data_IF_115068459029
#
_entry.id   IF_115068459029
#
_cell.length_a   1.000
_cell.length_b   1.000
_cell.length_c   1.000
_cell.angle_alpha   90.00
_cell.angle_beta   90.00
_cell.angle_gamma   90.00
#
_symmetry.space_group_name_H-M   'P 1'
#
loop_
_entity.id
_entity.type
_entity.pdbx_description
1 polymer ?
#
# COMPACT_ATOMS: atom_id res chain seq x y z
N UNK A 1 -16.01 -5.35 0.47
CA UNK A 1 -17.31 -4.44 -0.39
C UNK A 1 -16.79 -3.23 -0.91
N UNK A 2 -17.18 -2.61 -1.68
CA UNK A 2 -17.23 -0.94 -2.56
C UNK A 2 -18.48 -0.32 -2.10
N UNK A 3 -18.35 0.76 -2.58
CA UNK A 3 -19.76 1.63 -3.53
C UNK A 3 -19.88 0.95 -4.28
N UNK A 4 -21.41 1.25 -4.87
CA UNK A 4 -22.47 0.94 -3.96
C UNK A 4 -23.22 -0.47 -3.68
N UNK A 5 -21.60 -1.71 -3.54
CA UNK A 5 -22.43 -2.43 -3.53
C UNK A 5 -22.82 -3.50 -1.98
N UNK A 6 -22.64 -2.47 -0.68
CA UNK A 6 -23.23 -2.87 0.53
C UNK A 6 -24.45 -2.04 0.85
N UNK A 7 -25.25 -1.59 -0.47
CA UNK A 7 -26.42 -1.26 -0.65
C UNK A 7 -27.39 -2.48 0.02
N UNK A 8 -27.35 -3.76 -0.31
CA UNK A 8 -28.20 -4.69 -0.74
C UNK A 8 -28.60 -4.55 1.01
N UNK A 9 -30.38 -5.05 1.12
CA UNK A 9 -31.11 -5.25 2.08
C UNK A 9 -30.40 -6.28 2.89
N UNK A 10 -30.85 -6.87 3.89
CA UNK A 10 -30.81 -8.03 4.73
C UNK A 10 -30.92 -8.18 6.07
N UNK A 11 -31.75 -8.94 6.56
CA UNK A 11 -31.57 -9.12 8.21
C UNK A 11 -30.49 -8.87 9.08
N UNK A 12 -29.38 -10.24 8.33
CA UNK A 12 -28.19 -10.15 8.68
C UNK A 12 -26.82 -9.50 7.73
N UNK A 13 -27.32 -8.44 7.76
CA UNK A 13 -26.60 -7.43 7.44
C UNK A 13 -25.24 -7.34 7.71
N UNK A 14 -24.44 -7.99 7.09
CA UNK A 14 -22.97 -7.57 7.86
C UNK A 14 -21.88 -7.23 6.49
N UNK A 15 -20.98 -6.53 6.74
CA UNK A 15 -20.41 -5.73 5.75
C UNK A 15 -18.89 -5.47 5.88
N UNK A 16 -17.92 -6.06 5.22
CA UNK A 16 -16.53 -5.41 5.03
C UNK A 16 -15.90 -4.87 4.12
N UNK A 17 -15.47 -3.70 4.35
CA UNK A 17 -16.01 -2.07 3.17
C UNK A 17 -14.49 -2.52 3.16
N UNK A 18 -13.46 -2.45 1.97
CA UNK A 18 -12.64 -2.16 1.33
C UNK A 18 -11.92 -0.72 1.54
N UNK A 19 -12.80 0.49 0.87
CA UNK A 19 -12.71 1.91 1.22
C UNK A 19 -14.22 2.57 0.89
N UNK A 20 -13.99 3.39 1.48
CA UNK A 20 -15.02 4.06 0.98
C UNK A 20 -15.06 5.36 -0.86
N UNK A 21 -15.84 5.84 -1.34
CA UNK A 21 -15.67 6.63 -2.25
C UNK A 21 -14.54 7.86 -1.93
N UNK A 22 -13.40 7.69 -2.21
CA UNK A 22 -12.94 8.82 -1.56
C UNK A 22 -12.70 10.12 -2.35
N UNK A 23 -13.01 10.32 -3.36
CA UNK A 23 -13.61 11.15 -4.34
C UNK A 23 -14.27 12.18 -3.68
N UNK A 24 -15.15 11.93 -2.30
CA UNK A 24 -16.21 12.57 -2.19
C UNK A 24 -16.01 12.73 -0.68
N UNK A 25 -14.86 12.24 -0.06
CA UNK A 25 -14.32 11.99 1.23
C UNK A 25 -13.26 13.20 1.72
N UNK A 26 -11.83 12.38 1.60
CA UNK A 26 -10.84 12.85 1.99
C UNK A 26 -9.81 13.27 0.87
N UNK A 27 -10.04 12.81 -0.64
CA UNK A 27 -9.51 13.29 -2.03
C UNK A 27 -10.59 14.37 -2.39
N UNK A 28 -11.89 14.79 -1.59
CA UNK A 28 -12.72 15.89 -2.38
C UNK A 28 -11.94 17.16 -2.35
N UNK A 29 -11.95 17.69 -3.48
CA UNK A 29 -11.45 19.08 -3.28
C UNK A 29 -12.63 20.08 -3.82
N UNK A 30 -12.76 20.79 -2.81
CA UNK A 30 -14.01 22.01 -2.24
C UNK A 30 -13.59 23.11 -3.48
N UNK A 31 -12.37 23.06 -4.36
CA UNK A 31 -12.25 24.55 -4.74
C UNK A 31 -12.64 24.20 -6.41
N UNK A 32 -12.78 22.96 -6.61
CA UNK A 32 -12.81 22.09 -8.08
C UNK A 32 -14.40 21.92 -7.98
N UNK A 33 -15.08 21.77 -6.99
CA UNK A 33 -16.12 20.87 -7.57
C UNK A 33 -17.27 22.60 -7.54
N UNK A 34 -18.03 21.88 -8.46
CA UNK A 34 -19.34 22.66 -9.21
C UNK A 34 -20.51 21.91 -8.39
N UNK A 35 -21.80 22.53 -8.31
CA UNK A 35 -22.80 22.36 -7.75
C UNK A 35 -23.59 21.03 -7.90
N UNK A 36 -23.08 20.52 -8.96
CA UNK A 36 -23.57 18.88 -9.63
C UNK A 36 -22.68 17.64 -8.49
N UNK A 37 -21.46 17.92 -8.52
CA UNK A 37 -20.44 17.39 -7.77
C UNK A 37 -20.69 17.67 -6.39
N UNK A 38 -20.99 18.58 -5.56
CA UNK A 38 -21.20 19.05 -4.84
C UNK A 38 -22.69 18.36 -3.57
N UNK A 39 -23.88 17.91 -4.77
CA UNK A 39 -25.31 17.08 -4.96
C UNK A 39 -24.48 15.44 -4.86
N UNK A 40 -24.07 14.90 -5.82
CA UNK A 40 -23.41 13.91 -5.62
C UNK A 40 -22.72 13.36 -4.52
N UNK A 41 -21.87 14.31 -3.81
CA UNK A 41 -21.29 13.85 -2.81
C UNK A 41 -22.31 13.59 -1.85
N UNK A 42 -22.87 14.94 -1.52
CA UNK A 42 -24.27 14.41 -0.34
C UNK A 42 -24.98 13.38 -0.66
N UNK A 43 -25.55 12.56 -1.85
CA UNK A 43 -26.17 11.43 -2.07
C UNK A 43 -25.19 10.48 -1.79
N UNK A 44 -24.12 10.57 -2.00
CA UNK A 44 -22.72 9.33 -1.59
C UNK A 44 -23.12 8.89 -0.17
N UNK A 45 -22.84 10.63 0.36
CA UNK A 45 -22.75 10.47 2.10
C UNK A 45 -24.39 10.06 2.77
N UNK A 46 -24.97 10.32 2.26
CA UNK A 46 -26.38 9.82 2.53
C UNK A 46 -26.53 8.69 2.84
N UNK A 47 -26.18 7.91 1.39
CA UNK A 47 -26.45 6.33 1.16
C UNK A 47 -25.54 5.78 2.16
N UNK A 48 -24.15 6.21 2.12
CA UNK A 48 -23.39 5.41 3.00
C UNK A 48 -23.99 5.34 4.26
N UNK A 49 -24.12 6.54 4.64
CA UNK A 49 -24.89 6.89 6.50
C UNK A 49 -25.71 5.83 6.51
N UNK A 50 -26.61 5.27 5.39
CA UNK A 50 -28.06 4.37 5.90
C UNK A 50 -27.70 3.13 5.69
N UNK A 51 -26.72 2.68 5.03
CA UNK A 51 -26.34 1.22 4.51
C UNK A 51 -25.32 0.82 5.38
N UNK A 52 -24.41 1.21 5.75
CA UNK A 52 -23.19 1.14 6.82
C UNK A 52 -24.06 1.45 8.51
N UNK A 53 -24.59 2.31 8.27
CA UNK A 53 -25.11 2.40 9.57
C UNK A 53 -26.19 1.90 10.31
N UNK A 54 -27.10 1.14 9.58
CA UNK A 54 -27.95 -0.21 9.24
C UNK A 54 -27.11 -1.39 9.61
N UNK A 55 -25.94 -1.59 9.22
CA UNK A 55 -25.25 -2.90 8.89
C UNK A 55 -25.26 -3.42 10.54
N UNK A 56 -25.77 -4.73 10.59
CA UNK A 56 -25.49 -5.60 12.16
C UNK A 56 -24.34 -5.62 12.57
N UNK A 57 -23.12 -5.64 11.87
CA UNK A 57 -21.58 -5.36 11.81
C UNK A 57 -20.83 -4.75 10.55
N UNK A 58 -19.80 -4.07 10.83
CA UNK A 58 -19.06 -3.30 10.29
C UNK A 58 -17.72 -3.61 10.11
N UNK A 59 -16.90 -4.40 9.34
CA UNK A 59 -15.69 -4.36 9.17
C UNK A 59 -14.73 -3.71 7.98
N UNK A 60 -13.36 -3.23 8.32
CA UNK A 60 -12.92 -2.15 7.23
C UNK A 60 -11.48 -3.06 6.57
N UNK A 61 -10.71 -3.18 5.82
CA UNK A 61 -10.23 -3.86 5.77
C UNK A 61 -8.53 -3.47 6.35
N UNK A 62 -8.23 -2.16 7.03
CA UNK A 62 -7.60 -2.19 7.71
C UNK A 62 -7.98 -1.12 8.66
N UNK A 63 -6.98 -0.71 9.56
CA UNK A 63 -7.27 0.65 10.85
C UNK A 63 -7.74 1.68 10.37
N UNK A 64 -6.54 2.11 9.11
CA UNK A 64 -6.70 3.84 8.65
C UNK A 64 -8.22 3.74 7.93
N UNK A 65 -8.92 2.46 7.25
CA UNK A 65 -10.00 2.67 6.54
C UNK A 65 -11.41 2.83 7.77
N UNK A 66 -10.97 2.01 8.84
CA UNK A 66 -12.02 2.08 9.83
C UNK A 66 -11.46 3.36 10.85
N UNK A 67 -11.31 4.13 10.56
CA UNK A 67 -10.74 5.11 11.35
C UNK A 67 -11.19 6.20 10.70
N UNK A 68 -11.09 6.44 9.01
CA UNK A 68 -11.25 7.34 8.12
C UNK A 68 -13.43 6.99 8.18
N UNK A 69 -13.63 5.82 8.43
CA UNK A 69 -15.24 5.60 8.55
C UNK A 69 -15.65 6.36 9.62
N UNK A 70 -14.97 6.12 10.55
CA UNK A 70 -15.18 6.88 11.90
C UNK A 70 -15.26 8.49 11.88
N UNK A 71 -14.56 8.98 11.31
CA UNK A 71 -14.10 10.29 11.30
C UNK A 71 -15.19 10.82 10.41
N UNK A 72 -15.69 10.62 9.40
CA UNK A 72 -16.30 10.67 7.69
C UNK A 72 -18.15 10.38 8.17
N UNK A 73 -18.32 9.27 8.92
CA UNK A 73 -19.33 9.13 9.27
C UNK A 73 -20.11 8.53 10.36
N UNK A 74 -19.07 8.80 11.37
CA UNK A 74 -19.00 8.52 12.64
C UNK A 74 -19.43 6.74 12.96
N UNK A 75 -19.00 5.88 12.31
CA UNK A 75 -19.45 4.57 12.14
C UNK A 75 -18.20 3.51 12.85
N UNK A 76 -18.42 2.92 13.77
CA UNK A 76 -17.77 2.44 14.26
C UNK A 76 -17.18 0.77 13.60
N UNK A 77 -16.13 0.64 13.60
CA UNK A 77 -15.86 -1.01 12.65
C UNK A 77 -14.52 -1.60 12.98
N UNK A 78 -14.44 -3.01 13.08
CA UNK A 78 -13.42 -3.39 13.28
C UNK A 78 -12.23 -3.69 12.21
N UNK A 79 -11.24 -3.21 12.39
CA UNK A 79 -9.91 -3.98 11.32
C UNK A 79 -10.02 -4.97 10.90
N UNK A 80 -10.20 -5.98 9.60
CA UNK A 80 -9.88 -7.15 9.55
C UNK A 80 -9.32 -7.37 8.28
N UNK A 81 -7.82 -7.87 8.60
CA UNK A 81 -6.79 -7.77 7.48
C UNK A 81 -7.29 -9.16 6.93
N UNK A 82 -6.76 -9.20 5.66
CA UNK A 82 -6.84 -10.89 4.76
C UNK A 82 -5.54 -10.73 3.67
N UNK A 83 -5.40 -11.77 3.27
CA UNK A 83 -4.19 -12.46 2.34
C UNK A 83 -3.87 -11.80 1.38
N UNK A 84 -3.29 -11.61 0.85
CA UNK A 84 -3.09 -10.91 -0.76
C UNK A 84 -3.41 -12.49 -1.72
N UNK A 85 -3.84 -12.36 -3.03
CA UNK A 85 -3.73 -13.41 -3.81
C UNK A 85 -2.95 -13.99 -4.30
N UNK A 86 -2.87 -15.06 -3.75
CA UNK A 86 -1.97 -16.05 -3.71
C UNK A 86 -1.02 -16.27 -3.03
N UNK A 87 -1.17 -15.84 -1.46
CA UNK A 87 -0.44 -15.66 -0.96
C UNK A 87 0.65 -16.94 -0.19
N UNK A 88 0.22 -18.15 -0.60
CA UNK A 88 1.37 -19.29 -0.76
C UNK A 88 2.11 -19.43 -1.92
N UNK A 89 2.42 -18.61 -2.71
CA UNK A 89 3.10 -18.73 -3.82
C UNK A 89 4.29 -18.00 -4.05
N UNK A 90 4.37 -17.14 -2.51
CA UNK A 90 5.12 -16.15 -2.13
C UNK A 90 6.86 -16.82 -1.66
N UNK A 91 7.92 -16.53 -1.98
CA UNK A 91 8.71 -17.32 -1.42
C UNK A 91 10.32 -16.14 -1.48
N UNK A 92 11.47 -16.48 -0.71
CA UNK A 92 12.52 -15.56 -0.45
C UNK A 92 13.47 -16.99 -1.62
N UNK A 93 14.30 -15.51 -1.97
CA UNK A 93 15.10 -16.28 -2.84
C UNK A 93 16.50 -15.49 -3.04
N UNK A 94 17.72 -15.50 -3.03
CA UNK A 94 19.24 -15.00 -2.57
C UNK A 94 19.25 -13.73 -3.50
N UNK A 95 18.88 -12.32 -3.03
CA UNK A 95 19.20 -10.94 -2.95
C UNK A 95 20.02 -10.68 -4.31
N UNK A 96 19.28 -9.99 -5.03
CA UNK A 96 20.55 -9.24 -5.88
C UNK A 96 20.05 -7.61 -5.30
N UNK A 97 21.12 -6.88 -6.27
CA UNK A 97 21.55 -5.45 -5.88
C UNK A 97 20.29 -4.51 -6.18
N UNK A 98 19.19 -4.84 -6.14
CA UNK A 98 17.80 -4.08 -6.11
C UNK A 98 16.61 -3.60 -5.29
N UNK A 99 16.13 -3.00 -5.33
CA UNK A 99 14.76 -2.58 -4.53
C UNK A 99 14.47 -2.70 -5.39
N UNK A 100 12.52 -3.40 -5.13
CA UNK A 100 11.60 -3.44 -5.99
C UNK A 100 10.50 -2.82 -5.75
N UNK A 101 10.26 -1.78 -6.44
CA UNK A 101 9.09 -0.06 -6.20
C UNK A 101 7.56 -1.07 -7.52
N UNK A 102 6.99 -2.32 -6.77
CA UNK A 102 5.60 -2.14 -7.70
C UNK A 102 4.61 -1.43 -7.34
N UNK A 103 3.89 -0.42 -8.21
CA UNK A 103 2.91 0.02 -7.93
C UNK A 103 1.94 0.40 -9.49
N UNK A 104 0.67 0.87 -9.40
CA UNK A 104 0.22 1.80 -10.45
C UNK A 104 1.21 2.75 -10.80
N UNK A 105 1.39 3.71 -11.94
CA UNK A 105 2.22 4.75 -11.87
C UNK A 105 1.05 5.24 -12.00
N UNK A 106 0.68 6.10 -10.75
CA UNK A 106 -0.21 7.09 -10.45
C UNK A 106 0.34 7.74 -9.45
N UNK A 107 0.07 9.54 -9.38
CA UNK A 107 0.33 10.35 -8.23
C UNK A 107 0.51 9.89 -6.67
N UNK A 108 -0.73 9.52 -6.06
CA UNK A 108 -1.21 8.95 -5.03
C UNK A 108 -0.30 7.71 -4.68
N UNK A 109 0.65 6.99 -5.34
CA UNK A 109 1.62 5.89 -5.16
C UNK A 109 3.30 6.53 -5.10
N UNK A 110 3.24 7.83 -5.80
CA UNK A 110 4.25 8.96 -5.14
C UNK A 110 5.50 7.80 -5.80
N UNK A 111 5.84 7.66 -6.81
CA UNK A 111 6.94 7.32 -7.47
C UNK A 111 7.96 8.27 -7.81
N UNK A 112 7.37 9.65 -7.92
CA UNK A 112 8.09 10.25 -8.40
C UNK A 112 9.36 10.85 -6.57
N UNK A 113 8.61 10.83 -5.62
CA UNK A 113 9.52 10.54 -4.47
C UNK A 113 10.25 9.33 -4.91
N UNK A 114 10.22 8.44 -4.89
CA UNK A 114 11.55 7.70 -5.12
C UNK A 114 12.66 7.94 -6.54
N UNK A 115 12.36 8.39 -7.26
CA UNK A 115 12.84 8.79 -8.58
C UNK A 115 13.81 10.00 -8.03
N UNK A 116 13.15 11.09 -7.12
CA UNK A 116 14.06 12.05 -6.99
C UNK A 116 14.73 11.94 -6.13
N UNK A 117 14.53 10.53 -4.86
CA UNK A 117 15.40 10.18 -4.47
C UNK A 117 16.75 9.38 -4.63
N UNK A 118 16.49 8.82 -5.52
CA UNK A 118 18.16 8.42 -6.26
C UNK A 118 18.90 9.16 -6.81
N UNK A 119 18.64 10.76 -7.03
CA UNK A 119 19.96 11.61 -6.55
C UNK A 119 21.02 11.70 -5.79
N UNK A 120 20.01 11.24 -4.19
CA UNK A 120 20.73 11.33 -3.08
C UNK A 120 21.39 9.78 -3.02
N UNK A 121 21.10 8.87 -3.49
CA UNK A 121 21.73 7.35 -3.33
C UNK A 121 23.30 7.37 -3.63
N UNK A 122 23.91 6.64 -2.50
CA UNK A 122 24.96 6.89 -2.76
C UNK A 122 25.92 4.82 -3.25
N UNK A 123 24.82 4.05 -2.66
CA UNK A 123 24.85 2.86 -3.20
C UNK A 123 25.30 2.44 -4.76
N UNK A 124 25.51 1.35 -5.25
CA UNK A 124 25.18 0.89 -6.65
C UNK A 124 23.99 0.38 -6.36
N UNK A 125 23.18 0.42 -5.76
CA UNK A 125 21.69 -0.42 -5.97
C UNK A 125 20.54 0.13 -6.76
N UNK A 126 19.93 -0.74 -7.77
CA UNK A 126 18.86 -0.22 -8.65
C UNK A 126 17.74 -0.32 -8.14
N UNK A 127 16.85 0.48 -8.49
CA UNK A 127 15.57 0.91 -8.08
C UNK A 127 14.83 0.28 -9.24
N UNK A 128 14.35 -0.85 -9.66
CA UNK A 128 12.89 -1.55 -9.97
C UNK A 128 11.75 -0.93 -9.85
N UNK A 129 11.13 0.17 -10.62
CA UNK A 129 10.17 0.82 -10.83
C UNK A 129 8.86 -0.35 -11.74
N UNK A 130 8.35 -1.09 -11.22
CA UNK A 130 7.47 -2.05 -11.84
C UNK A 130 5.72 -1.64 -11.74
N UNK A 131 5.34 -1.48 -12.92
CA UNK A 131 3.84 -0.97 -13.26
C UNK A 131 3.77 -0.35 -14.63
N UNK A 132 2.33 0.05 -14.42
CA UNK A 132 1.53 0.94 -15.80
C UNK A 132 0.68 2.08 -14.77
N UNK A 133 0.77 3.47 -15.70
CA UNK A 133 -0.35 4.02 -15.16
C UNK A 133 -0.60 4.95 -15.93
N UNK A 134 -1.10 6.33 -15.54
CA UNK A 134 -1.27 7.84 -16.61
C UNK A 134 -0.03 8.58 -16.13
N UNK A 135 0.99 8.43 -15.22
CA UNK A 135 1.69 9.37 -14.92
C UNK A 135 3.55 8.43 -15.37
N UNK A 136 3.44 7.58 -16.72
CA UNK A 136 4.45 7.19 -16.99
C UNK A 136 5.01 8.06 -17.62
N UNK A 137 4.50 8.85 -18.74
CA UNK A 137 5.49 9.71 -19.32
C UNK A 137 6.44 10.37 -18.45
N UNK A 138 5.32 10.96 -17.51
CA UNK A 138 6.00 12.28 -16.45
C UNK A 138 7.39 11.40 -15.79
N UNK A 139 6.99 10.25 -15.37
CA UNK A 139 8.39 9.73 -14.40
C UNK A 139 9.43 9.62 -15.73
N UNK A 140 9.58 8.58 -16.73
CA UNK A 140 10.20 8.99 -17.72
C UNK A 140 11.22 10.47 -18.51
N UNK A 141 10.49 10.95 -18.35
CA UNK A 141 10.56 12.70 -18.68
C UNK A 141 11.91 12.85 -17.14
N UNK A 142 11.13 12.65 -15.99
CA UNK A 142 11.73 12.96 -14.77
C UNK A 142 13.39 12.14 -14.61
N UNK A 143 13.07 10.88 -15.01
CA UNK A 143 14.29 9.62 -14.90
C UNK A 143 15.69 10.89 -15.72
N UNK A 144 15.27 11.03 -16.78
CA UNK A 144 16.49 11.74 -17.64
C UNK A 144 16.35 13.36 -17.37
N UNK A 145 15.45 14.15 -16.44
CA UNK A 145 16.08 15.86 -16.43
C UNK A 145 16.76 14.97 -15.16
N UNK A 146 16.57 14.40 -14.26
CA UNK A 146 17.32 13.59 -12.81
C UNK A 146 18.93 13.05 -13.10
N UNK A 147 18.80 13.01 -14.42
CA UNK A 147 20.11 11.84 -14.77
C UNK A 147 20.61 10.37 -14.02
N UNK A 148 19.34 10.39 -13.95
CA UNK A 148 18.90 8.99 -12.81
C UNK A 148 19.15 7.79 -13.55
N UNK A 149 18.81 7.46 -14.71
CA UNK A 149 18.98 6.56 -15.01
C UNK A 149 19.70 4.90 -15.12
N UNK A 150 20.75 5.47 -15.13
CA UNK A 150 21.74 4.22 -14.23
C UNK A 150 21.16 3.63 -13.37
N UNK A 151 20.42 3.90 -12.21
CA UNK A 151 20.07 3.91 -11.09
C UNK A 151 18.58 3.10 -10.79
N UNK A 152 17.08 3.90 -11.96
CA UNK A 152 16.09 3.64 -11.81
C UNK A 152 15.64 3.04 -13.62
N UNK A 153 15.06 2.07 -13.59
CA UNK A 153 14.72 0.78 -14.38
C UNK A 153 12.81 0.98 -13.83
N UNK A 154 12.28 1.69 -15.64
CA UNK A 154 11.00 1.55 -14.92
C UNK A 154 10.41 0.27 -16.32
N UNK A 155 10.45 -1.05 -15.90
CA UNK A 155 9.68 -2.14 -16.61
C UNK A 155 8.16 -1.86 -17.26
N UNK A 156 7.46 -1.37 -16.69
CA UNK A 156 6.47 -1.97 -17.03
C UNK A 156 5.46 -2.35 -16.79
N UNK A 157 4.82 -3.36 -17.36
CA UNK A 157 4.00 -4.51 -16.62
C UNK A 157 4.73 -5.81 -16.63
N UNK A 158 4.05 -6.92 -15.69
CA UNK A 158 4.96 -7.72 -15.22
C UNK A 158 3.53 -8.90 -15.00
N UNK A 159 3.82 -9.70 -15.13
CA UNK A 159 2.83 -11.01 -14.84
C UNK A 159 3.19 -11.52 -13.37
N UNK A 160 2.06 -12.37 -13.23
CA UNK A 160 2.35 -12.67 -11.23
C UNK A 160 3.39 -13.52 -10.99
N UNK A 161 3.62 -14.17 -12.28
CA UNK A 161 5.31 -15.04 -11.99
C UNK A 161 6.04 -14.13 -11.55
N UNK A 162 6.48 -13.16 -12.88
CA UNK A 162 7.51 -12.64 -12.99
C UNK A 162 7.35 -11.76 -11.35
N UNK A 163 6.43 -11.41 -11.25
CA UNK A 163 5.89 -10.31 -9.62
C UNK A 163 6.61 -11.15 -8.55
N UNK A 164 6.75 -12.53 -8.19
CA UNK A 164 6.96 -12.78 -7.33
C UNK A 164 8.50 -13.44 -7.52
N UNK A 165 9.37 -13.56 -8.71
CA UNK A 165 10.50 -13.47 -8.63
C UNK A 165 11.00 -12.19 -8.54
N UNK A 166 10.22 -11.04 -8.53
CA UNK A 166 10.89 -9.68 -8.65
C UNK A 166 11.02 -9.42 -6.52
N UNK A 167 9.93 -9.75 -6.14
CA UNK A 167 9.96 -10.08 -4.49
C UNK A 167 10.78 -11.05 -3.65
N UNK A 168 11.33 -12.26 -4.56
CA UNK A 168 11.65 -12.90 -3.93
C UNK A 168 13.35 -12.33 -3.93
N UNK A 169 13.81 -12.18 -4.97
CA UNK A 169 15.13 -11.78 -5.27
C UNK A 169 15.49 -10.42 -5.09
N UNK A 170 14.77 -9.40 -4.51
CA UNK A 170 14.82 -7.84 -4.16
C UNK A 170 15.93 -8.50 -2.97
N UNK A 171 16.51 -7.17 -2.60
CA UNK A 171 17.13 -7.15 -1.13
C UNK A 171 16.24 -6.43 -0.74
N UNK A 172 15.03 -5.72 -0.82
CA UNK A 172 13.87 -5.14 -0.18
C UNK A 172 12.83 -4.36 -1.47
N UNK A 173 11.78 -3.87 -0.45
CA UNK A 173 10.33 -3.23 -1.68
C UNK A 173 10.63 -1.85 -0.88
N UNK A 174 10.85 -0.91 -1.61
CA UNK A 174 9.80 0.21 -1.29
C UNK A 174 8.69 0.41 -2.31
N UNK A 175 7.84 0.94 -1.17
CA UNK A 175 6.44 1.51 -1.44
C UNK A 175 6.08 2.63 -0.27
N UNK A 176 5.60 3.84 -1.21
CA UNK A 176 5.59 4.75 -0.24
C UNK A 176 4.27 5.74 -0.78
N UNK A 177 3.10 5.16 -0.69
CA UNK A 177 2.26 5.88 -1.05
C UNK A 177 1.70 6.91 -0.48
N UNK A 178 0.78 8.03 -0.67
CA UNK A 178 -0.05 8.71 -0.07
C UNK A 178 -0.96 8.14 0.65
N UNK A 179 -1.30 7.46 2.02
CA UNK A 179 -2.46 7.55 2.93
C UNK A 179 -3.05 6.02 1.99
N UNK A 180 -2.42 5.28 1.68
CA UNK A 180 -3.06 3.80 1.15
C UNK A 180 -4.40 3.29 2.03
N UNK A 181 -5.26 2.75 1.29
CA UNK A 181 -6.20 2.13 2.47
C UNK A 181 -5.82 0.55 3.06
N UNK A 182 -4.99 -0.22 1.84
CA UNK A 182 -4.29 -1.74 2.68
C UNK A 182 -3.03 -1.80 2.69
N UNK A 183 -2.69 -1.92 1.32
CA UNK A 183 -0.97 -1.45 0.76
C UNK A 183 -0.68 -3.23 0.70
N UNK A 184 -1.34 -4.11 0.22
CA UNK A 184 -0.60 -5.64 -0.53
C UNK A 184 0.43 -5.55 -0.77
N UNK A 185 1.11 -4.46 -1.33
CA UNK A 185 2.62 -4.86 -1.39
C UNK A 185 3.39 -4.95 -0.20
N UNK A 186 2.83 -4.20 0.72
CA UNK A 186 3.44 -4.83 2.14
C UNK A 186 3.57 -5.92 1.96
N UNK A 187 2.63 -6.89 2.58
CA UNK A 187 2.06 -8.02 2.69
C UNK A 187 2.80 -8.89 1.75
N UNK A 188 2.90 -8.57 0.29
CA UNK A 188 3.53 -9.51 -0.63
C UNK A 188 5.65 -9.49 -0.58
N UNK A 189 5.56 -8.44 0.25
CA UNK A 189 7.15 -8.23 0.53
C UNK A 189 7.33 -9.08 1.71
N UNK A 190 6.82 -9.05 2.85
CA UNK A 190 6.83 -9.90 4.40
C UNK A 190 6.40 -11.26 3.84
N UNK A 191 6.10 -11.84 3.19
CA UNK A 191 5.54 -13.00 1.92
C UNK A 191 7.14 -13.83 1.67
N UNK A 192 7.22 -12.79 0.99
CA UNK A 192 8.88 -12.93 0.19
C UNK A 192 9.93 -12.57 1.25
N UNK A 193 9.58 -12.47 2.61
CA UNK A 193 10.87 -12.12 3.59
C UNK A 193 11.69 -10.77 2.90
N UNK A 194 11.20 -9.86 2.96
CA UNK A 194 12.01 -8.81 2.21
C UNK A 194 11.18 -7.51 2.88
N UNK A 195 12.40 -6.88 3.52
CA UNK A 195 11.81 -5.71 4.15
C UNK A 195 11.25 -4.32 3.37
N UNK A 196 10.56 -3.93 4.25
CA UNK A 196 9.41 -2.44 3.47
C UNK A 196 9.69 -1.28 3.78
N UNK A 197 10.44 0.18 2.70
CA UNK A 197 10.52 1.15 3.75
C UNK A 197 9.10 1.68 2.87
N UNK A 198 8.64 2.83 3.79
CA UNK A 198 7.28 3.39 3.68
C UNK A 198 7.67 4.56 4.12
N UNK A 199 6.81 5.65 3.80
CA UNK A 199 6.71 7.11 4.46
C UNK A 199 5.92 6.72 5.90
N UNK A 200 5.59 7.60 6.81
CA UNK A 200 5.01 8.08 7.85
C UNK A 200 3.90 8.22 7.39
N UNK A 201 3.14 8.76 6.42
CA UNK A 201 1.87 9.13 5.57
C UNK A 201 1.40 8.33 5.05
N UNK A 202 2.15 6.93 5.15
CA UNK A 202 1.63 5.96 3.96
C UNK A 202 0.16 5.04 4.10
N UNK A 203 -0.39 5.52 5.13
CA UNK A 203 -1.22 4.80 5.54
C UNK A 203 -1.62 3.50 5.74
N UNK A 204 -2.60 3.02 5.27
CA UNK A 204 -2.30 0.74 5.85
C UNK A 204 -1.35 0.22 5.57
N UNK A 205 0.13 0.91 5.06
CA UNK A 205 1.23 -0.01 5.00
C UNK A 205 1.83 0.14 6.14
N UNK A 206 2.02 1.22 7.07
CA UNK A 206 2.73 1.55 8.05
C UNK A 206 1.74 0.81 9.73
N UNK A 207 0.70 0.00 9.48
CA UNK A 207 0.42 -0.88 10.14
C UNK A 207 0.82 -1.69 10.27
N UNK A 208 1.40 -2.37 9.22
CA UNK A 208 2.27 -3.63 9.73
C UNK A 208 4.06 -3.50 9.23
N UNK A 209 4.18 -2.06 9.77
CA UNK A 209 5.67 -1.97 9.76
C UNK A 209 6.34 -1.42 10.93
N UNK A 210 6.88 -1.89 11.47
CA UNK A 210 7.52 -1.81 12.66
C UNK A 210 9.11 -1.02 12.37
N UNK A 211 9.38 0.16 12.56
CA UNK A 211 10.56 0.93 12.41
C UNK A 211 11.82 0.37 12.98
N UNK A 212 12.93 -0.13 12.06
CA UNK A 212 13.94 -0.84 12.61
C UNK A 212 14.11 -2.46 13.14
N UNK A 213 12.70 -3.13 12.87
CA UNK A 213 12.71 -3.99 13.11
C UNK A 213 12.05 -5.03 11.84
N UNK A 214 11.07 -4.87 11.39
CA UNK A 214 10.87 -5.04 9.78
C UNK A 214 10.73 -4.91 8.62
N UNK A 215 11.35 -3.46 9.05
CA UNK A 215 11.66 -2.37 7.87
C UNK A 215 11.53 -1.42 8.06
N UNK A 216 11.84 0.01 7.35
CA UNK A 216 12.03 1.37 7.40
C UNK A 216 10.61 2.29 7.40
N UNK A 217 10.34 3.40 8.08
CA UNK A 217 9.43 3.83 8.24
C UNK A 217 10.13 5.72 8.43
N UNK A 218 10.06 6.05 6.72
CA UNK A 218 10.77 7.45 6.89
C UNK A 218 9.50 8.77 6.77
N UNK A 219 10.35 10.17 6.65
CA UNK A 219 9.25 11.29 6.46
C UNK A 219 9.09 11.39 4.79
N UNK A 220 8.27 11.39 4.21
CA UNK A 220 8.08 11.48 2.70
C UNK A 220 9.37 12.95 2.35
N UNK A 221 10.35 12.40 2.29
CA UNK A 221 11.73 13.40 2.13
C UNK A 221 12.24 12.58 0.82
N UNK A 222 12.63 13.27 -0.23
CA UNK A 222 13.74 12.25 -0.98
C UNK A 222 15.47 12.06 -0.05
N UNK A 223 15.54 12.56 0.44
CA UNK A 223 17.10 12.32 1.32
C UNK A 223 16.73 11.38 2.30
N UNK A 224 15.87 11.16 3.30
CA UNK A 224 15.55 10.36 4.49
C UNK A 224 15.13 9.06 3.30
N UNK A 225 14.44 9.27 2.60
CA UNK A 225 14.23 8.22 1.59
C UNK A 225 15.70 7.20 0.96
N UNK A 226 16.50 8.12 0.65
CA UNK A 226 17.77 7.81 -0.23
C UNK A 226 18.68 6.93 1.33
N UNK A 227 18.83 7.81 2.28
CA UNK A 227 19.58 7.33 3.56
C UNK A 227 18.92 5.89 3.96
N UNK A 228 17.23 5.24 3.69
CA UNK A 228 16.82 4.38 4.06
C UNK A 228 17.43 3.31 3.25
N UNK A 229 17.62 3.57 1.71
CA UNK A 229 18.11 3.14 0.50
C UNK A 229 19.27 2.01 0.96
N UNK A 230 20.06 3.50 1.16
CA UNK A 230 21.71 3.33 1.43
C UNK A 230 21.52 2.01 2.60
N UNK A 231 20.96 2.35 3.46
CA UNK A 231 20.96 1.33 4.98
C UNK A 231 20.62 0.00 4.52
N UNK A 232 19.77 -0.35 3.69
CA UNK A 232 19.57 -1.71 3.80
C UNK A 232 20.40 -2.40 2.75
N UNK A 233 21.02 -1.59 1.66
CA UNK A 233 22.51 -1.90 1.15
C UNK A 233 23.65 -2.09 1.60
N UNK A 234 23.87 -1.48 2.13
CA UNK A 234 25.41 -1.51 2.74
C UNK A 234 25.31 -2.36 4.29
N UNK A 235 24.33 -3.09 4.65
CA UNK A 235 23.94 -3.79 5.70
C UNK A 235 22.94 -5.31 5.23
N UNK A 236 22.84 -5.85 4.29
CA UNK A 236 22.33 -7.13 3.57
C UNK A 236 21.69 -7.77 4.54
N UNK A 237 23.05 -8.41 5.60
CA UNK A 237 22.86 -9.13 6.55
C UNK A 237 21.55 -8.72 7.24
N UNK A 238 21.52 -7.20 7.97
CA UNK A 238 20.34 -6.55 8.47
C UNK A 238 18.94 -6.78 7.78
N UNK A 239 19.21 -6.12 6.72
CA UNK A 239 17.92 -6.17 5.80
C UNK A 239 17.33 -7.79 5.70
N UNK A 240 18.11 -8.75 5.45
CA UNK A 240 17.32 -9.98 5.77
C UNK A 240 17.01 -10.56 7.15
N UNK A 241 17.38 -9.89 8.03
CA UNK A 241 16.78 -10.50 9.24
C UNK A 241 15.26 -9.57 9.38
N UNK A 242 15.45 -8.31 8.60
CA UNK A 242 13.95 -7.02 8.82
C UNK A 242 13.19 -7.90 7.98
N UNK A 243 13.41 -8.72 6.89
CA UNK A 243 12.79 -9.29 5.93
C UNK A 243 11.94 -10.49 6.82
N UNK A 244 12.81 -11.64 7.45
CA UNK A 244 12.42 -12.75 8.15
C UNK A 244 11.57 -11.81 9.26
N UNK A 245 11.82 -11.18 10.32
CA UNK A 245 10.87 -10.38 11.35
C UNK A 245 9.52 -10.01 10.26
N UNK A 246 9.85 -9.67 9.74
CA UNK A 246 8.34 -9.13 8.54
C UNK A 246 7.08 -10.53 8.07
N UNK A 247 8.05 -11.65 7.43
CA UNK A 247 6.96 -13.01 8.02
C UNK A 247 6.16 -13.38 8.97
N UNK A 248 7.63 -13.19 10.21
CA UNK A 248 7.24 -13.36 11.29
C UNK A 248 5.85 -12.77 12.22
N UNK A 249 5.67 -11.40 11.64
CA UNK A 249 4.76 -10.14 12.03
C UNK A 249 3.44 -10.67 11.15
N UNK A 250 3.39 -11.11 9.43
CA UNK A 250 2.85 -11.88 8.99
C UNK A 250 1.96 -12.29 9.77
N UNK A 251 2.57 -13.70 10.17
CA UNK A 251 2.03 -15.05 10.58
C UNK A 251 1.08 -14.51 12.16
N UNK A 252 1.74 -14.19 12.82
CA UNK A 252 1.34 -13.49 13.91
C UNK A 252 0.21 -12.31 14.11
N UNK A 253 -0.13 -12.09 13.28
CA UNK A 253 -1.18 -10.83 12.85
C UNK A 253 -2.30 -11.95 11.97
N UNK A 254 -2.12 -13.02 11.76
CA UNK A 254 -3.16 -14.16 11.60
C UNK A 254 -4.19 -13.81 10.22
N UNK A 255 -3.17 -13.24 9.60
CA UNK A 255 -3.51 -12.91 7.86
C UNK A 255 -3.81 -14.07 6.92
N UNK A 256 -5.44 -14.45 7.20
CA UNK A 256 -5.69 -16.07 6.73
C UNK A 256 -7.16 -15.57 6.04
N UNK A 257 -7.63 -16.24 5.49
CA UNK A 257 -8.76 -16.51 4.33
C UNK A 257 -9.58 -17.28 5.88
N UNK A 258 -9.64 -18.06 6.63
CA UNK A 258 -9.68 -19.18 8.05
C UNK A 258 -10.66 -17.88 8.66
N UNK A 259 -9.51 -16.95 9.66
CA UNK A 259 -10.10 -15.79 10.42
C UNK A 259 -10.42 -15.08 9.81
N UNK A 260 -10.68 -14.44 8.61
CA UNK A 260 -11.79 -13.47 8.29
C UNK A 260 -12.86 -14.25 7.58
N UNK A 261 -13.51 -15.06 7.75
CA UNK A 261 -14.52 -16.26 7.16
C UNK A 261 -15.13 -16.20 8.76
N UNK A 262 -14.37 -16.80 9.85
CA UNK A 262 -14.63 -17.22 11.33
C UNK A 262 -14.93 -15.30 12.04
N UNK A 263 -14.29 -14.70 11.85
CA UNK A 263 -15.00 -12.86 11.85
C UNK A 263 -16.16 -12.40 11.52
N UNK A 264 -16.43 -12.58 10.30
CA UNK A 264 -17.45 -12.69 9.36
C UNK A 264 -19.10 -12.70 9.35
N UNK A 265 -18.60 -14.55 9.97
CA UNK A 265 -19.65 -15.44 10.99
C UNK A 265 -19.76 -14.93 12.08
N UNK A 266 -19.44 -14.99 13.09
CA UNK A 266 -19.25 -14.73 14.39
C UNK A 266 -20.56 -13.09 14.21
#
# INVERSE_FOLDING_TARGET
MQFPAYGVQHDDHRVWLMHQHRAVYDLYDNAEADAELSNLKQEIIEFDNRHLGSAKKVFANSQRVAQRLKEFNGIDSQALYHPPHKAEQFYCDEPLDYLFCPSRLESLKRQELIIRAAQHIKSPVQLIVAGEGGQRYFYENLISQLDVADKVQLIGRFTEAEKRVFYARSLGVVFVPKDEDYGYITLEAMLSSKPVICCSDSGGPTEFIEHGSNGLVVEPDEKQLAQAIDQLYENKQKAKLMGEQGLQTYKQKNICWDNVVGEILS
#
